data_IF_964279673310
#
_entry.id   IF_964279673310
#
_cell.length_a   1.000
_cell.length_b   1.000
_cell.length_c   1.000
_cell.angle_alpha   90.00
_cell.angle_beta   90.00
_cell.angle_gamma   90.00
#
_symmetry.space_group_name_H-M   'P 1'
#
loop_
_entity.id
_entity.type
_entity.pdbx_description
1 polymer ?
#
# COMPACT_ATOMS: atom_id res chain seq x y z
N UNK A 1 -31.82 24.09 -11.85
CA UNK A 1 -32.06 23.01 -11.63
C UNK A 1 -31.36 21.95 -12.42
N UNK A 2 -30.15 22.01 -11.43
CA UNK A 2 -28.45 21.14 -12.40
C UNK A 2 -29.17 19.51 -11.49
N UNK A 3 -29.18 19.11 -13.08
CA UNK A 3 -29.29 17.71 -13.01
C UNK A 3 -28.65 16.74 -12.70
N UNK A 4 -27.94 16.16 -11.87
CA UNK A 4 -26.88 15.31 -11.87
C UNK A 4 -27.02 13.97 -12.03
N UNK A 5 -26.82 13.44 -13.53
CA UNK A 5 -27.14 12.69 -13.90
C UNK A 5 -25.70 11.53 -13.50
N UNK A 6 -26.21 10.92 -12.44
CA UNK A 6 -25.20 9.61 -12.08
C UNK A 6 -24.59 8.91 -13.25
N UNK A 7 -23.18 9.04 -13.82
CA UNK A 7 -22.47 8.16 -14.27
C UNK A 7 -22.84 6.87 -13.72
N UNK A 8 -22.87 5.82 -14.41
CA UNK A 8 -23.01 4.62 -13.61
C UNK A 8 -21.77 4.07 -13.90
N UNK A 9 -21.27 3.16 -13.17
CA UNK A 9 -19.39 3.05 -13.63
C UNK A 9 -19.94 1.87 -14.58
N UNK A 10 -19.28 1.30 -15.53
CA UNK A 10 -18.64 1.14 -16.92
C UNK A 10 -18.57 -0.90 -16.13
N UNK A 11 -19.60 -1.33 -17.25
CA UNK A 11 -19.61 -3.14 -16.67
C UNK A 11 -18.27 -3.87 -16.99
N UNK A 12 -17.56 -2.89 -17.19
CA UNK A 12 -15.44 -3.46 -16.78
C UNK A 12 -15.36 -3.16 -15.49
N UNK A 13 -15.49 -2.41 -14.78
CA UNK A 13 -15.11 -2.04 -13.48
C UNK A 13 -16.05 -2.72 -12.63
N UNK A 14 -17.65 -2.97 -12.96
CA UNK A 14 -18.00 -3.57 -12.30
C UNK A 14 -17.74 -5.09 -12.02
N UNK A 15 -17.49 -5.79 -12.76
CA UNK A 15 -16.33 -7.13 -13.45
C UNK A 15 -15.37 -7.13 -12.62
N UNK A 16 -14.30 -5.74 -12.91
CA UNK A 16 -13.02 -5.78 -11.50
C UNK A 16 -13.70 -5.84 -10.28
N UNK A 17 -14.59 -4.66 -9.81
CA UNK A 17 -15.01 -4.50 -8.06
C UNK A 17 -15.58 -6.32 -7.64
N UNK A 18 -16.11 -6.82 -8.63
CA UNK A 18 -16.38 -8.51 -8.32
C UNK A 18 -15.49 -9.11 -8.17
N UNK A 19 -14.13 -9.18 -8.34
CA UNK A 19 -13.24 -9.95 -8.18
C UNK A 19 -12.50 -9.08 -7.42
N UNK A 20 -12.42 -8.64 -6.78
CA UNK A 20 -12.17 -7.58 -5.17
C UNK A 20 -12.24 -7.99 -4.21
N UNK A 21 -14.21 -8.27 -4.33
CA UNK A 21 -14.91 -8.78 -3.48
C UNK A 21 -15.01 -10.28 -3.15
N UNK A 22 -14.59 -10.89 -4.12
CA UNK A 22 -13.84 -12.62 -3.90
C UNK A 22 -12.58 -12.47 -3.32
N UNK A 23 -11.55 -11.57 -3.22
CA UNK A 23 -10.30 -11.67 -3.01
C UNK A 23 -10.24 -11.14 -1.19
N UNK A 24 -11.48 -10.46 -1.08
CA UNK A 24 -11.95 -9.55 0.44
C UNK A 24 -12.68 -11.06 1.09
N UNK A 25 -13.70 -11.88 0.60
CA UNK A 25 -13.79 -12.49 1.34
C UNK A 25 -12.57 -13.88 1.85
N UNK A 26 -11.80 -14.10 0.78
CA UNK A 26 -10.86 -15.44 0.96
C UNK A 26 -9.80 -14.84 2.58
N UNK A 27 -9.71 -13.44 2.25
CA UNK A 27 -8.46 -12.61 3.29
C UNK A 27 -9.58 -12.45 4.34
N UNK A 28 -10.72 -12.42 4.65
CA UNK A 28 -11.37 -12.51 6.05
C UNK A 28 -11.15 -13.92 6.88
N UNK A 29 -11.17 -14.64 5.57
CA UNK A 29 -11.39 -16.30 6.31
C UNK A 29 -9.79 -16.75 6.96
N UNK A 30 -8.76 -15.79 6.53
CA UNK A 30 -7.29 -16.25 7.01
C UNK A 30 -6.80 -15.52 8.62
N UNK A 31 -7.21 -16.25 9.28
CA UNK A 31 -6.96 -15.96 10.81
C UNK A 31 -5.27 -15.37 11.12
N UNK A 32 -4.92 -14.40 11.18
CA UNK A 32 -3.49 -13.87 11.10
C UNK A 32 -3.35 -13.59 12.91
N UNK A 33 -2.36 -14.52 13.21
CA UNK A 33 -2.62 -14.64 14.89
C UNK A 33 -0.94 -13.64 15.08
N UNK A 34 -1.40 -11.83 14.62
CA UNK A 34 -0.81 -11.24 15.35
C UNK A 34 -1.66 -10.74 16.03
N UNK A 35 -1.11 -10.64 17.40
CA UNK A 35 -1.97 -10.05 18.62
C UNK A 35 -1.76 -8.22 18.74
N UNK A 36 -2.44 -7.80 17.54
CA UNK A 36 -3.43 -6.28 17.72
C UNK A 36 -4.60 -6.77 16.88
N UNK A 37 -5.09 -5.78 17.71
CA UNK A 37 -7.19 -6.40 17.50
C UNK A 37 -7.37 -5.25 16.14
N UNK A 38 -6.87 -5.88 14.91
CA UNK A 38 -7.11 -5.07 14.07
C UNK A 38 -9.02 -5.47 13.82
N UNK A 39 -9.88 -4.62 14.09
CA UNK A 39 -11.19 -5.35 14.16
C UNK A 39 -11.62 -5.56 12.67
N UNK A 40 -11.21 -6.92 12.50
CA UNK A 40 -11.76 -7.62 10.76
C UNK A 40 -12.83 -7.83 10.49
N UNK A 41 -13.98 -7.48 11.39
CA UNK A 41 -15.08 -6.64 10.92
C UNK A 41 -15.35 -5.70 9.90
N UNK A 42 -14.88 -5.09 9.82
CA UNK A 42 -14.63 -3.91 8.74
C UNK A 42 -13.55 -3.68 7.65
N UNK A 43 -13.00 -4.27 7.62
CA UNK A 43 -11.64 -5.23 6.49
C UNK A 43 -12.33 -4.70 4.87
N UNK A 44 -13.51 -5.72 4.79
CA UNK A 44 -14.13 -5.38 3.62
C UNK A 44 -14.43 -4.46 2.79
N UNK A 45 -15.17 -3.19 4.05
CA UNK A 45 -15.71 -1.80 3.96
C UNK A 45 -14.59 -1.16 3.44
N UNK A 46 -13.22 -1.21 4.40
CA UNK A 46 -11.91 -1.06 4.47
C UNK A 46 -11.01 -0.59 3.49
N UNK A 47 -11.65 -1.67 2.86
CA UNK A 47 -10.61 -2.40 1.29
C UNK A 47 -11.54 -2.28 0.32
N UNK A 48 -12.62 -2.27 0.61
CA UNK A 48 -13.67 -1.82 -0.58
C UNK A 48 -12.93 0.00 -0.98
N UNK A 49 -13.28 0.86 -0.36
CA UNK A 49 -13.17 2.46 -0.19
C UNK A 49 -11.66 2.60 -0.35
N UNK A 50 -10.92 0.99 0.24
CA UNK A 50 -9.14 1.79 -0.16
C UNK A 50 -8.66 1.45 -1.70
N UNK A 51 -9.66 0.53 -2.17
CA UNK A 51 -9.63 -0.02 -3.83
C UNK A 51 -10.45 1.18 -4.27
N UNK A 52 -11.88 1.75 -3.82
CA UNK A 52 -12.05 3.24 -4.60
C UNK A 52 -10.79 4.35 -5.00
N UNK A 53 -9.85 4.00 -3.97
CA UNK A 53 -8.70 5.57 -3.12
C UNK A 53 -7.72 4.85 -4.10
N UNK A 54 -7.59 3.37 -5.02
CA UNK A 54 -6.26 3.19 -5.48
C UNK A 54 -6.95 2.68 -6.56
N UNK A 55 -7.81 2.67 -7.28
CA UNK A 55 -8.73 3.08 -8.63
C UNK A 55 -8.23 4.02 -9.03
N UNK A 56 -8.14 4.85 -8.22
CA UNK A 56 -7.07 6.29 -8.35
C UNK A 56 -5.75 6.45 -8.78
N UNK A 57 -4.95 5.18 -8.30
CA UNK A 57 -4.05 5.20 -8.65
C UNK A 57 -3.51 4.14 -10.05
N UNK A 58 -4.87 3.33 -10.44
CA UNK A 58 -4.66 2.86 -11.85
C UNK A 58 -4.99 3.79 -12.51
N UNK A 59 -5.56 5.50 -12.40
CA UNK A 59 -5.92 6.34 -13.89
C UNK A 59 -5.07 7.19 -14.28
N UNK A 60 -3.68 6.92 -12.67
CA UNK A 60 -2.59 7.09 -13.21
C UNK A 60 -2.53 6.46 -14.90
N UNK A 61 -1.78 6.82 -15.59
CA UNK A 61 -0.80 5.86 -16.79
C UNK A 61 0.15 5.56 -16.03
N UNK A 62 0.33 5.32 -14.94
CA UNK A 62 1.75 4.81 -14.26
C UNK A 62 1.63 3.19 -14.32
N UNK A 63 3.41 3.01 -15.00
CA UNK A 63 3.26 1.68 -14.82
C UNK A 63 3.06 0.95 -13.61
N UNK A 64 2.61 -0.28 -13.57
CA UNK A 64 2.81 -1.10 -12.68
C UNK A 64 3.43 -1.00 -11.17
N UNK A 65 4.91 -1.16 -11.34
CA UNK A 65 6.25 -0.58 -10.23
C UNK A 65 5.58 0.50 -9.51
N UNK A 66 5.34 1.69 -10.36
CA UNK A 66 4.70 3.12 -9.53
C UNK A 66 3.79 2.97 -8.64
N UNK A 67 3.07 2.17 -9.33
CA UNK A 67 1.56 2.32 -8.02
C UNK A 67 2.11 1.36 -6.92
N UNK A 68 2.91 0.20 -7.35
CA UNK A 68 3.16 -0.26 -6.42
C UNK A 68 4.12 0.32 -5.19
N UNK A 69 4.73 0.63 -5.88
CA UNK A 69 5.86 1.78 -4.61
C UNK A 69 5.09 3.04 -4.19
N UNK A 70 4.05 3.44 -4.65
CA UNK A 70 3.20 4.47 -4.09
C UNK A 70 2.37 4.14 -3.04
N UNK A 71 2.09 2.74 -3.21
CA UNK A 71 1.22 1.90 -2.03
C UNK A 71 2.08 1.74 -0.66
N UNK A 72 3.50 1.58 -1.24
CA UNK A 72 4.34 0.84 0.18
C UNK A 72 4.96 2.43 0.60
N UNK A 73 5.38 3.18 -0.24
CA UNK A 73 5.32 4.59 0.56
C UNK A 73 4.51 5.37 1.50
N UNK A 74 3.34 5.00 0.75
CA UNK A 74 1.78 5.83 1.97
C UNK A 74 2.09 4.82 3.32
N UNK A 75 2.07 3.34 2.85
CA UNK A 75 2.69 2.26 3.98
C UNK A 75 3.56 3.09 5.27
N UNK A 76 5.02 2.90 4.81
CA UNK A 76 5.67 3.61 5.40
C UNK A 76 5.67 4.56 6.21
N UNK A 77 5.23 5.34 5.19
CA UNK A 77 5.20 7.13 5.84
C UNK A 77 4.09 6.83 7.09
N UNK A 78 2.63 5.88 7.08
CA UNK A 78 1.99 5.80 8.31
C UNK A 78 2.90 5.28 9.13
N UNK A 79 4.02 3.92 9.09
CA UNK A 79 4.50 4.34 9.96
C UNK A 79 5.34 4.58 10.33
N UNK A 80 5.98 5.73 9.72
CA UNK A 80 7.02 6.82 10.37
C UNK A 80 5.91 7.57 11.19
N UNK A 81 4.73 7.66 10.88
CA UNK A 81 3.77 8.45 11.88
C UNK A 81 3.31 8.05 12.93
N UNK A 82 3.23 6.52 13.17
CA UNK A 82 3.31 6.25 14.59
C UNK A 82 4.27 6.30 15.31
N UNK A 83 5.28 7.11 14.44
CA UNK A 83 6.50 6.74 15.99
C UNK A 83 6.48 8.30 16.74
N UNK A 84 5.39 9.22 16.29
CA UNK A 84 5.45 10.34 16.72
C UNK A 84 6.74 11.37 17.25
N UNK A 85 7.59 10.90 16.02
CA UNK A 85 8.78 11.65 15.95
C UNK A 85 8.40 12.94 16.33
N UNK A 86 9.23 13.89 17.12
CA UNK A 86 8.83 15.26 17.63
C UNK A 86 9.86 16.03 16.99
N UNK A 87 10.97 15.82 15.67
CA UNK A 87 11.70 16.56 14.86
C UNK A 87 11.30 17.70 13.87
N UNK A 88 11.14 18.37 13.70
CA UNK A 88 11.35 19.40 13.02
C UNK A 88 12.06 19.34 11.50
N UNK A 89 12.31 18.01 10.79
CA UNK A 89 12.73 17.61 9.84
C UNK A 89 11.69 17.96 8.77
N UNK A 90 12.78 18.78 7.53
CA UNK A 90 12.44 19.40 6.32
C UNK A 90 12.04 17.63 5.66
N UNK A 91 10.98 17.91 4.83
CA UNK A 91 10.10 16.95 3.93
C UNK A 91 10.75 16.55 2.99
N UNK A 92 11.38 14.95 2.89
CA UNK A 92 12.04 14.30 2.24
C UNK A 92 13.55 14.54 2.98
N UNK A 93 13.47 14.61 3.93
CA UNK A 93 14.99 14.21 4.78
C UNK A 93 14.78 13.17 5.25
N UNK A 94 16.16 12.34 4.94
CA UNK A 94 16.31 10.54 5.80
C UNK A 94 16.40 11.07 7.25
N UNK A 95 15.83 10.19 7.94
CA UNK A 95 15.64 9.96 9.33
C UNK A 95 16.32 9.04 10.19
N UNK A 96 17.41 8.99 10.70
CA UNK A 96 17.84 7.77 11.30
C UNK A 96 17.17 7.41 12.52
N UNK A 97 16.69 6.25 12.76
CA UNK A 97 16.27 5.82 13.69
C UNK A 97 16.50 4.33 13.83
N UNK A 98 16.18 3.98 15.37
CA UNK A 98 16.40 2.93 15.74
C UNK A 98 15.07 2.14 15.64
N UNK A 99 14.27 2.83 16.08
CA UNK A 99 12.61 2.38 15.95
C UNK A 99 12.18 2.05 14.57
N UNK A 100 13.02 2.84 13.70
CA UNK A 100 12.55 2.69 11.90
C UNK A 100 13.32 1.36 11.63
N UNK A 101 14.45 0.97 12.09
CA UNK A 101 15.17 -0.08 11.74
C UNK A 101 14.39 -1.50 12.33
N UNK A 102 14.32 -1.33 13.69
CA UNK A 102 13.44 -2.48 13.72
C UNK A 102 12.15 -2.69 13.74
N UNK A 103 11.13 -2.01 13.07
CA UNK A 103 9.88 -1.88 12.91
C UNK A 103 9.90 -2.02 11.37
N UNK A 104 10.52 -1.64 10.41
CA UNK A 104 10.35 -1.75 9.24
C UNK A 104 10.35 -3.12 8.40
N UNK A 105 10.88 -4.24 9.09
CA UNK A 105 11.60 -5.69 8.97
C UNK A 105 10.32 -6.58 9.09
N UNK A 106 9.84 -6.07 10.08
CA UNK A 106 8.33 -6.55 10.84
C UNK A 106 7.34 -6.03 9.90
N UNK A 107 7.03 -5.23 9.32
CA UNK A 107 6.31 -5.00 8.19
C UNK A 107 6.83 -5.79 6.80
N UNK A 108 8.28 -5.77 6.48
CA UNK A 108 8.43 -6.07 5.39
C UNK A 108 7.64 -7.97 5.00
N UNK A 109 8.20 -8.41 6.41
CA UNK A 109 8.04 -9.69 6.61
C UNK A 109 6.52 -9.78 7.18
N UNK A 110 5.62 -9.37 7.10
CA UNK A 110 4.27 -9.16 7.59
C UNK A 110 3.70 -9.49 5.69
N UNK A 111 4.20 -8.60 4.66
CA UNK A 111 3.99 -8.47 3.46
C UNK A 111 4.36 -9.91 2.68
N UNK A 112 5.48 -10.53 3.11
CA UNK A 112 6.18 -11.19 2.51
C UNK A 112 5.34 -12.77 3.15
N UNK A 113 4.49 -12.87 4.33
CA UNK A 113 3.78 -13.72 4.67
C UNK A 113 2.48 -13.71 4.07
N UNK A 114 1.60 -12.67 3.69
CA UNK A 114 0.59 -12.29 3.03
C UNK A 114 0.60 -12.92 1.43
N UNK A 115 1.53 -12.53 0.86
CA UNK A 115 2.41 -12.66 -0.97
C UNK A 115 2.20 -14.28 -0.75
N UNK A 116 3.34 -15.18 0.09
CA UNK A 116 3.11 -16.07 0.22
C UNK A 116 1.64 -17.31 0.39
N UNK A 117 0.79 -17.02 0.95
CA UNK A 117 -0.27 -17.24 1.30
C UNK A 117 -1.30 -16.90 0.24
N UNK A 118 -1.31 -16.19 -0.76
CA UNK A 118 -1.54 -15.77 -2.14
C UNK A 118 -1.02 -16.96 -3.17
N UNK A 119 -0.10 -17.87 -2.97
CA UNK A 119 0.66 -18.47 -3.91
C UNK A 119 1.59 -18.49 -4.41
N UNK A 120 2.11 -16.72 -3.94
CA UNK A 120 3.56 -16.07 -4.43
C UNK A 120 4.61 -16.60 -3.72
N UNK A 121 5.50 -17.42 -3.84
CA UNK A 121 6.44 -18.07 -3.60
C UNK A 121 8.05 -17.47 -3.54
N UNK A 122 8.55 -16.49 -2.58
CA UNK A 122 9.26 -15.94 -3.11
C UNK A 122 11.09 -16.57 -2.25
N UNK A 123 11.78 -17.19 -3.11
CA UNK A 123 13.16 -16.90 -2.32
C UNK A 123 13.67 -15.61 -2.11
N UNK A 124 14.68 -15.75 -0.93
CA UNK A 124 14.90 -14.57 -0.18
C UNK A 124 16.34 -14.04 -1.30
N UNK A 125 16.84 -15.00 -1.67
CA UNK A 125 18.07 -14.87 -2.87
C UNK A 125 17.67 -14.72 -4.20
N UNK A 126 16.56 -14.62 -4.66
CA UNK A 126 15.57 -13.64 -5.63
C UNK A 126 14.99 -12.57 -5.84
N UNK A 127 15.43 -11.98 -4.42
CA UNK A 127 14.72 -10.71 -4.04
C UNK A 127 15.51 -9.31 -4.98
N UNK A 128 15.01 -8.76 -5.92
CA UNK A 128 15.56 -7.78 -6.78
C UNK A 128 15.62 -6.04 -5.84
N UNK A 129 17.36 -6.39 -5.39
CA UNK A 129 17.30 -5.02 -4.64
C UNK A 129 17.75 -3.68 -5.07
N UNK A 130 18.26 -3.87 -6.70
CA UNK A 130 18.05 -3.09 -7.24
C UNK A 130 17.31 -3.10 -8.35
N UNK A 131 16.04 -1.95 -8.34
CA UNK A 131 15.26 -2.10 -9.40
C UNK A 131 15.55 -1.50 -10.50
N UNK A 132 15.29 -1.52 -11.44
CA UNK A 132 15.87 -1.31 -12.93
C UNK A 132 15.13 -0.01 -13.34
N UNK A 133 15.60 0.69 -14.09
CA UNK A 133 15.65 2.37 -14.29
C UNK A 133 14.10 2.15 -14.86
N UNK A 134 13.77 1.06 -15.82
CA UNK A 134 12.34 1.54 -16.39
C UNK A 134 11.34 1.42 -15.52
N UNK A 135 11.35 0.64 -14.39
CA UNK A 135 10.66 0.14 -13.20
C UNK A 135 10.50 1.18 -12.36
N UNK A 136 11.63 2.27 -12.20
CA UNK A 136 11.81 3.46 -11.44
C UNK A 136 10.24 4.11 -11.46
N UNK A 137 9.57 4.56 -10.07
CA UNK A 137 8.59 5.88 -10.12
C UNK A 137 8.90 6.75 -11.13
N UNK A 138 8.23 7.09 -11.95
CA UNK A 138 8.51 8.22 -12.72
C UNK A 138 7.84 9.50 -11.77
N UNK A 139 7.62 9.71 -10.85
CA UNK A 139 6.76 10.65 -9.85
C UNK A 139 7.90 10.73 -8.83
N UNK A 140 8.22 12.03 -8.27
CA UNK A 140 9.04 12.22 -7.37
C UNK A 140 7.76 11.80 -5.88
N UNK A 141 8.77 11.52 -4.79
CA UNK A 141 8.09 10.57 -3.40
C UNK A 141 7.22 11.79 -3.55
N UNK A 142 7.51 13.25 -2.95
CA UNK A 142 7.04 14.06 -2.45
C UNK A 142 5.86 14.38 -2.89
N UNK A 143 5.89 14.10 -4.68
CA UNK A 143 4.31 14.41 -5.36
C UNK A 143 3.19 13.28 -5.26
N UNK A 144 4.26 12.26 -4.95
CA UNK A 144 3.33 10.92 -4.93
C UNK A 144 2.42 10.92 -3.47
N UNK A 145 3.24 11.93 -2.58
CA UNK A 145 2.24 12.11 -0.65
C UNK A 145 1.65 13.26 -1.48
N UNK A 146 2.03 14.75 -1.75
CA UNK A 146 0.98 15.58 -2.48
C UNK A 146 -0.34 15.07 -2.37
N UNK A 147 -0.38 13.96 -3.40
CA UNK A 147 -1.22 13.66 -4.48
C UNK A 147 -2.14 12.60 -3.48
N UNK A 148 -1.27 11.83 -2.61
CA UNK A 148 -2.98 10.49 -2.10
C UNK A 148 -2.21 10.34 -0.44
N UNK A 149 -1.36 11.50 0.22
CA UNK A 149 -1.39 10.94 1.94
C UNK A 149 -2.32 11.66 2.43
N UNK A 150 -3.39 12.52 1.93
CA UNK A 150 -4.44 13.75 2.69
C UNK A 150 -5.54 12.41 2.28
N UNK A 151 -5.53 11.50 1.29
CA UNK A 151 -6.87 11.11 0.89
C UNK A 151 -6.83 9.62 1.83
N UNK A 152 -5.50 8.91 1.70
CA UNK A 152 -5.15 7.90 2.72
C UNK A 152 -5.69 8.08 4.22
N UNK A 153 -4.68 9.77 4.76
CA UNK A 153 -5.05 9.47 6.38
C UNK A 153 -6.35 9.65 6.28
N UNK A 154 -7.36 10.50 5.72
CA UNK A 154 -8.69 10.42 5.48
C UNK A 154 -9.88 8.92 5.76
N UNK A 155 -9.31 8.20 4.81
CA UNK A 155 -9.82 7.21 4.89
C UNK A 155 -9.44 6.31 5.96
N UNK A 156 -8.09 6.16 6.86
CA UNK A 156 -7.90 5.73 7.70
C UNK A 156 -8.23 6.22 9.06
N UNK A 157 -8.34 7.64 9.13
CA UNK A 157 -9.52 8.66 10.04
C UNK A 157 -10.83 8.04 9.94
N UNK A 158 -11.86 7.40 9.05
CA UNK A 158 -12.71 7.36 8.62
C UNK A 158 -13.30 5.91 9.29
N UNK A 159 -12.58 5.37 9.30
CA UNK A 159 -12.63 3.48 9.66
C UNK A 159 -12.03 4.04 11.27
N UNK A 160 -11.43 4.98 11.79
CA UNK A 160 -10.64 4.85 13.29
C UNK A 160 -9.46 3.92 13.23
N UNK A 161 -9.08 4.18 12.51
CA UNK A 161 -7.16 3.62 12.07
C UNK A 161 -6.33 4.46 12.81
N UNK A 162 -5.58 3.79 13.67
CA UNK A 162 -4.16 4.61 14.13
C UNK A 162 -3.28 4.72 12.99
N UNK A 163 -2.03 4.94 12.92
CA UNK A 163 -1.09 5.44 11.61
C UNK A 163 0.02 4.04 11.93
N UNK A 164 -0.71 3.05 12.94
CA UNK A 164 0.77 1.81 13.22
C UNK A 164 -0.85 0.67 12.25
N UNK A 165 -1.85 0.97 12.64
CA UNK A 165 -2.93 -0.27 11.97
C UNK A 165 -2.88 0.25 10.20
N UNK A 166 -2.95 1.72 10.10
CA UNK A 166 -2.54 2.12 9.17
C UNK A 166 -1.96 1.94 8.05
N UNK A 167 -0.49 1.12 8.38
CA UNK A 167 0.35 0.63 7.78
C UNK A 167 0.29 -0.99 7.61
N UNK A 168 -0.24 -1.34 8.80
CA UNK A 168 -0.98 -3.27 8.55
C UNK A 168 -1.94 -2.88 7.31
N UNK A 169 -2.91 -2.30 7.27
CA UNK A 169 -3.85 -1.91 6.12
C UNK A 169 -3.11 -1.98 4.46
N UNK A 170 -2.11 -1.08 4.85
CA UNK A 170 -1.42 -0.68 3.68
C UNK A 170 -0.51 -1.97 3.04
N UNK A 171 0.46 -2.89 4.00
CA UNK A 171 0.15 -4.07 3.59
C UNK A 171 -0.09 -4.98 2.97
N UNK A 172 -1.95 -5.06 3.44
CA UNK A 172 -3.06 -5.84 2.78
C UNK A 172 -2.75 -5.25 0.99
N UNK A 173 -2.96 -3.44 0.91
CA UNK A 173 -3.38 -3.42 0.15
C UNK A 173 -1.78 -3.34 -1.23
N UNK A 174 -0.70 -3.22 -0.50
CA UNK A 174 0.33 -3.61 -1.39
C UNK A 174 0.25 -5.30 -1.83
N UNK A 175 -0.09 -6.00 -1.06
CA UNK A 175 -0.23 -7.48 -1.42
C UNK A 175 -1.15 -7.47 -2.53
N UNK A 176 -2.56 -7.14 -2.17
CA UNK A 176 -3.56 -7.20 -3.70
C UNK A 176 -2.60 -6.45 -4.88
N UNK A 177 -2.05 -5.55 -4.51
CA UNK A 177 -1.63 -5.19 -6.07
C UNK A 177 -0.69 -6.29 -6.29
N UNK A 178 0.31 -6.28 -5.79
CA UNK A 178 1.05 -7.31 -6.16
C UNK A 178 0.34 -8.76 -6.80
N UNK A 179 -0.52 -9.17 -6.19
CA UNK A 179 -1.53 -10.27 -6.58
C UNK A 179 -1.97 -9.83 -8.23
N UNK A 180 -3.09 -8.96 -8.09
CA UNK A 180 -3.24 -8.19 -9.08
C UNK A 180 -2.12 -8.06 -10.12
N UNK A 181 -0.85 -7.16 -10.23
CA UNK A 181 -0.19 -7.39 -11.41
C UNK A 181 0.63 -8.50 -11.49
N UNK A 182 0.97 -9.41 -10.99
CA UNK A 182 1.76 -10.60 -11.09
C UNK A 182 1.00 -11.72 -11.15
N UNK A 183 0.03 -11.87 -10.88
CA UNK A 183 -0.89 -13.17 -10.92
C UNK A 183 -2.14 -13.03 -12.17
N UNK A 184 -3.24 -11.96 -11.85
CA UNK A 184 -4.23 -11.38 -12.83
C UNK A 184 -3.81 -10.82 -13.71
N UNK A 185 -2.83 -9.91 -14.22
CA UNK A 185 -2.80 -9.16 -15.22
C UNK A 185 -0.93 -9.67 -15.95
N UNK A 186 -0.36 -10.24 -14.71
CA UNK A 186 1.23 -10.78 -15.16
C UNK A 186 1.99 -9.79 -15.80
N UNK A 187 1.89 -8.82 -15.42
CA UNK A 187 2.19 -7.61 -16.05
C UNK A 187 3.83 -7.00 -15.54
N UNK A 188 4.04 -7.80 -14.26
CA UNK A 188 4.71 -7.47 -13.53
C UNK A 188 6.01 -8.94 -12.83
N UNK A 189 7.02 -8.99 -12.66
CA UNK A 189 7.61 -10.14 -12.41
C UNK A 189 7.40 -10.12 -10.32
N UNK A 190 6.86 -11.17 -9.51
CA UNK A 190 6.69 -11.19 -8.45
C UNK A 190 7.91 -11.02 -7.78
N UNK A 191 9.47 -10.69 -8.18
CA UNK A 191 10.58 -10.91 -7.08
C UNK A 191 10.68 -9.63 -7.84
N UNK A 192 10.44 -8.71 -8.48
CA UNK A 192 10.64 -7.34 -8.67
C UNK A 192 9.78 -6.53 -7.96
N UNK A 193 8.26 -6.70 -8.08
CA UNK A 193 7.40 -6.33 -7.49
C UNK A 193 7.84 -6.33 -5.68
N UNK A 194 8.26 -7.36 -4.88
CA UNK A 194 8.58 -7.34 -3.96
C UNK A 194 9.76 -6.26 -3.20
N UNK A 195 10.92 -6.80 -4.48
CA UNK A 195 11.87 -5.63 -4.15
C UNK A 195 11.48 -4.27 -4.07
N UNK A 196 10.24 -3.90 -4.66
CA UNK A 196 9.40 -2.19 -4.85
C UNK A 196 9.38 -2.38 -4.02
N UNK A 197 8.33 -3.23 -3.43
CA UNK A 197 7.14 -2.87 -2.39
C UNK A 197 8.37 -3.06 -0.68
N UNK A 198 9.43 -3.92 -0.83
CA UNK A 198 10.36 -3.40 0.12
C UNK A 198 10.87 -2.44 0.42
N UNK A 199 11.40 -2.02 -0.52
CA UNK A 199 12.17 -0.63 -0.89
C UNK A 199 11.07 0.54 -0.55
N UNK A 200 9.97 0.28 -0.75
CA UNK A 200 9.03 1.78 -0.80
C UNK A 200 8.34 1.57 0.89
N UNK A 201 8.92 0.72 1.28
CA UNK A 201 8.33 0.62 2.97
C UNK A 201 9.97 1.07 3.60
N UNK A 202 11.10 0.95 3.36
CA UNK A 202 12.27 1.42 3.77
C UNK A 202 12.38 2.79 3.24
N UNK A 203 11.44 3.46 2.18
CA UNK A 203 12.33 4.35 1.94
C UNK A 203 11.30 5.41 2.93
N UNK A 204 9.94 5.07 3.21
CA UNK A 204 8.54 5.34 3.44
C UNK A 204 9.15 5.64 4.75
N UNK A 205 9.15 4.67 5.92
CA UNK A 205 9.63 4.82 7.05
C UNK A 205 10.74 5.39 7.50
N UNK A 206 11.83 6.13 6.55
CA UNK A 206 13.09 6.30 6.98
C UNK A 206 12.91 7.88 6.33
N UNK A 207 11.90 8.10 5.21
CA UNK A 207 12.09 10.05 5.34
C UNK A 207 10.92 10.59 5.62
N UNK A 208 11.15 11.84 6.00
CA UNK A 208 10.61 12.53 6.44
C UNK A 208 8.96 13.12 5.77
N UNK A 209 8.21 12.51 6.29
CA UNK A 209 6.73 13.12 5.25
C UNK A 209 6.31 14.64 4.87
N UNK A 210 5.76 14.81 4.00
CA UNK A 210 5.02 15.99 3.87
C UNK A 210 3.77 16.29 5.06
N UNK A 211 3.98 17.39 5.85
CA UNK A 211 2.60 17.63 6.69
C UNK A 211 1.61 17.38 6.40
N UNK A 212 0.43 16.39 6.98
CA UNK A 212 -0.67 16.66 7.02
C UNK A 212 -1.84 17.53 6.50
N UNK A 213 -2.32 17.89 5.34
CA UNK A 213 -3.51 19.13 5.72
C UNK A 213 -4.51 18.31 6.40
#
# INVERSE_FOLDING_TARGET
SCSWRAMRPSRRAERRADRGEHLLQAWCAVGLGFQAPLRFEQLPDLLAGLAQAFHFLETLEAQPASVLYAAAWLTGTSLYRSFNYTHDAKPGTVILSDKANEEWPKLANLYMHVIEKDGIKLQPKDLITDIPVEYKAKKDILQIQEMFQDSYNQIMKKYGFGYLEGAQVGVFICAILTRFHCVSNKDLDPNLAAGIVSMGFVEGVKTCPIPLK
#
